data_IF_991145924264
#
_entry.id   IF_991145924264
#
_cell.length_a   1.000
_cell.length_b   1.000
_cell.length_c   1.000
_cell.angle_alpha   90.00
_cell.angle_beta   90.00
_cell.angle_gamma   90.00
#
_symmetry.space_group_name_H-M   'P 1'
#
loop_
_entity.id
_entity.type
_entity.pdbx_description
1 polymer ?
#
# COMPACT_ATOMS: atom_id res chain seq x y z
N UNK A 1 -4.65 -18.92 3.01
CA UNK A 1 -4.73 -16.85 2.74
C UNK A 1 -3.12 -16.45 2.44
N UNK A 2 -2.78 -15.62 1.55
CA UNK A 2 -1.78 -15.34 0.95
C UNK A 2 -2.02 -13.74 1.44
N UNK A 3 -1.03 -12.92 1.63
CA UNK A 3 -0.56 -11.69 1.22
C UNK A 3 0.28 -10.96 0.28
N UNK A 4 0.27 -10.43 -0.31
CA UNK A 4 0.95 -9.52 -1.44
C UNK A 4 1.27 -8.12 -1.00
N UNK A 5 2.39 -7.26 -1.28
CA UNK A 5 2.52 -6.33 -0.52
C UNK A 5 3.16 -5.94 -2.27
N UNK A 6 2.80 -4.68 -2.64
CA UNK A 6 3.69 -4.26 -4.25
C UNK A 6 4.02 -2.42 -3.76
N UNK A 7 5.10 -1.95 -3.89
CA UNK A 7 4.73 -0.33 -4.26
C UNK A 7 4.66 -0.19 -5.73
N UNK A 8 3.82 0.60 -5.77
CA UNK A 8 3.38 1.29 -6.96
C UNK A 8 3.99 2.82 -7.33
N UNK A 9 3.92 3.10 -8.59
CA UNK A 9 4.20 4.21 -8.74
C UNK A 9 3.79 4.80 -9.63
N UNK A 10 2.89 6.06 -9.67
CA UNK A 10 1.96 7.16 -10.17
C UNK A 10 2.45 8.35 -10.78
N UNK A 11 1.93 9.05 -11.74
CA UNK A 11 2.20 10.53 -11.63
C UNK A 11 1.10 10.96 -11.45
N UNK A 12 1.16 12.36 -10.32
CA UNK A 12 0.33 12.83 -9.54
C UNK A 12 1.00 14.53 -10.07
N UNK A 13 -0.01 15.17 -10.88
CA UNK A 13 0.11 16.10 -11.42
C UNK A 13 1.26 16.31 -12.35
N UNK A 14 2.07 15.53 -13.05
CA UNK A 14 2.89 15.57 -13.96
C UNK A 14 4.55 15.50 -12.80
N UNK A 15 3.88 15.01 -11.26
CA UNK A 15 4.98 14.22 -10.88
C UNK A 15 5.17 13.00 -10.27
N UNK A 16 6.07 12.39 -10.49
CA UNK A 16 6.44 10.94 -9.61
C UNK A 16 5.63 10.88 -8.26
N UNK A 17 4.82 10.01 -8.19
CA UNK A 17 4.74 9.61 -6.52
C UNK A 17 4.59 7.76 -6.44
N UNK A 18 4.63 7.53 -5.17
CA UNK A 18 4.59 6.45 -4.59
C UNK A 18 3.85 6.30 -4.04
N UNK A 19 3.24 5.05 -4.16
CA UNK A 19 2.24 4.09 -3.31
C UNK A 19 2.48 2.79 -2.81
N UNK A 20 1.59 2.40 -2.01
CA UNK A 20 1.34 0.92 -1.85
C UNK A 20 -0.37 0.16 -1.55
N UNK A 21 0.40 -1.05 -2.69
CA UNK A 21 -0.83 -1.62 -3.10
C UNK A 21 -0.91 -3.28 -2.19
N UNK A 22 -1.85 -3.63 -1.43
CA UNK A 22 -2.25 -4.79 -0.64
C UNK A 22 -2.99 -5.82 -0.81
N UNK A 23 -2.93 -7.03 -1.07
CA UNK A 23 -3.86 -7.62 -2.16
C UNK A 23 -3.80 -9.18 -0.97
N UNK A 24 -4.78 -9.61 -0.49
CA UNK A 24 -5.44 -11.09 -0.17
C UNK A 24 -5.98 -11.87 -0.84
N UNK A 25 -5.25 -13.35 -1.15
CA UNK A 25 -6.01 -14.44 -1.61
C UNK A 25 -6.36 -15.78 -0.52
N UNK A 26 -7.36 -15.92 -1.18
CA UNK A 26 -8.00 -16.84 -0.30
C UNK A 26 -8.20 -18.20 -0.95
N UNK A 27 -7.78 -19.07 -0.77
CA UNK A 27 -7.09 -20.43 -1.01
C UNK A 27 -7.94 -21.67 -0.08
N UNK A 28 -8.92 -22.87 -1.52
CA UNK A 28 -9.50 -23.53 -0.15
C UNK A 28 -9.24 -24.53 -0.94
N UNK A 29 -8.57 -26.08 0.21
CA UNK A 29 -8.67 -27.27 -1.38
C UNK A 29 -7.70 -27.00 -2.23
N UNK A 30 -6.56 -25.70 -2.47
CA UNK A 30 -5.61 -25.46 -3.62
C UNK A 30 -6.42 -24.63 -4.68
N UNK A 31 -7.88 -24.20 -4.44
CA UNK A 31 -8.29 -23.45 -5.22
C UNK A 31 -8.25 -21.79 -4.73
N UNK A 32 -8.01 -21.13 -5.87
CA UNK A 32 -8.19 -19.77 -5.59
C UNK A 32 -9.73 -19.12 -5.47
N UNK A 33 -9.99 -18.91 -4.27
CA UNK A 33 -11.65 -18.75 -3.86
C UNK A 33 -12.05 -16.85 -3.93
N UNK A 34 -10.90 -16.06 -3.34
CA UNK A 34 -11.49 -14.97 -3.31
C UNK A 34 -10.14 -14.21 -3.60
N UNK A 35 -10.15 -13.16 -4.01
CA UNK A 35 -9.00 -11.88 -4.08
C UNK A 35 -9.66 -10.65 -3.42
N UNK A 36 -9.08 -10.30 -2.55
CA UNK A 36 -9.43 -9.00 -1.88
C UNK A 36 -8.14 -8.16 -2.31
N UNK A 37 -8.22 -6.48 -2.53
CA UNK A 37 -6.93 -5.76 -2.73
C UNK A 37 -7.27 -4.20 -2.33
N UNK A 38 -6.96 -3.72 -1.72
CA UNK A 38 -6.93 -2.40 -1.84
C UNK A 38 -5.39 -1.49 -1.83
N UNK A 39 -5.44 -0.12 -2.34
CA UNK A 39 -4.10 0.84 -2.47
C UNK A 39 -4.47 1.77 -1.80
N UNK A 40 -3.00 2.84 -1.94
CA UNK A 40 -2.89 3.95 -1.48
C UNK A 40 -2.18 5.21 -2.94
N UNK A 41 -2.58 5.06 -3.70
CA UNK A 41 -1.85 5.37 -4.72
C UNK A 41 -0.87 6.52 -4.57
N UNK A 42 -0.99 7.36 -3.42
CA UNK A 42 -0.38 8.85 -3.76
C UNK A 42 0.33 9.14 -2.43
N UNK A 43 1.45 8.26 -1.79
CA UNK A 43 1.94 8.33 -0.41
C UNK A 43 2.52 9.60 -0.31
N UNK A 44 3.74 9.55 -1.27
CA UNK A 44 4.53 10.87 -1.10
C UNK A 44 5.49 10.60 -2.73
N UNK A 45 6.32 11.49 -2.90
CA UNK A 45 7.25 11.87 -4.04
C UNK A 45 8.76 10.83 -3.48
N UNK A 46 8.61 10.75 -2.53
CA UNK A 46 10.13 9.97 -2.20
C UNK A 46 9.67 8.56 -2.12
N UNK A 47 10.63 7.98 -2.44
CA UNK A 47 10.49 6.58 -2.56
C UNK A 47 10.68 5.99 -1.08
N UNK A 48 11.79 6.70 -0.62
CA UNK A 48 12.25 5.73 0.52
C UNK A 48 11.37 6.07 1.63
N UNK A 49 10.57 7.08 1.49
CA UNK A 49 9.72 7.52 2.79
C UNK A 49 8.55 5.75 2.49
N UNK A 50 8.24 5.96 1.37
CA UNK A 50 7.09 4.64 1.34
C UNK A 50 7.69 3.25 1.44
N UNK A 51 8.66 3.26 1.00
CA UNK A 51 9.24 2.02 1.26
C UNK A 51 9.58 1.53 3.21
N UNK A 52 9.34 2.74 3.79
CA UNK A 52 9.93 2.60 5.11
C UNK A 52 8.08 2.07 5.56
N UNK A 53 7.08 2.80 4.73
CA UNK A 53 5.94 2.23 5.34
C UNK A 53 5.62 0.87 4.61
N UNK A 54 5.79 0.61 3.59
CA UNK A 54 5.99 -0.74 2.81
C UNK A 54 6.24 -1.95 3.46
N UNK A 55 7.46 -1.21 4.71
CA UNK A 55 8.11 -2.82 5.38
C UNK A 55 7.62 -2.72 6.72
N UNK A 56 6.83 -1.32 7.33
CA UNK A 56 5.93 -2.22 8.07
C UNK A 56 4.36 -2.21 8.21
N UNK A 57 3.86 -1.99 6.86
CA UNK A 57 2.37 -2.85 6.41
C UNK A 57 2.72 -4.22 6.15
N UNK A 58 4.34 -4.73 5.70
CA UNK A 58 4.52 -5.72 5.19
C UNK A 58 4.56 -6.90 6.49
N UNK A 59 5.26 -6.48 7.07
CA UNK A 59 6.06 -6.99 8.20
C UNK A 59 4.92 -7.31 9.39
N UNK A 60 3.89 -6.21 9.70
CA UNK A 60 2.46 -6.48 10.00
C UNK A 60 1.35 -7.53 9.71
N UNK A 61 1.35 -8.07 8.19
CA UNK A 61 0.63 -8.76 7.74
C UNK A 61 -0.60 -7.95 7.79
N UNK A 62 -0.56 -6.60 7.47
CA UNK A 62 -1.63 -5.41 7.48
C UNK A 62 -2.40 -5.95 6.07
N UNK A 63 -4.29 -5.92 6.18
CA UNK A 63 -5.02 -6.67 5.52
C UNK A 63 -5.20 -5.61 4.55
N UNK A 64 -5.64 -5.95 3.29
CA UNK A 64 -5.93 -4.46 2.31
C UNK A 64 -7.66 -3.48 3.01
N UNK A 65 -8.71 -4.33 3.59
CA UNK A 65 -9.26 -3.09 4.26
C UNK A 65 -8.66 -2.27 5.73
N UNK A 66 -7.87 -2.95 6.43
CA UNK A 66 -7.12 -1.87 7.23
C UNK A 66 -6.15 -1.24 6.77
N UNK A 67 -5.35 -1.28 5.54
CA UNK A 67 -4.67 -0.48 4.90
C UNK A 67 -4.26 0.97 5.01
N UNK A 68 -5.72 1.38 4.73
CA UNK A 68 -5.90 3.06 4.83
C UNK A 68 -5.79 3.28 6.40
N UNK A 69 -6.61 2.64 7.13
CA UNK A 69 -6.51 3.11 8.96
C UNK A 69 -5.07 2.94 9.51
N UNK A 70 -4.16 1.91 9.06
CA UNK A 70 -2.39 1.66 9.42
C UNK A 70 -1.97 2.83 8.46
N UNK A 71 -1.79 3.34 7.27
CA UNK A 71 -0.92 4.16 6.53
C UNK A 71 -1.54 5.90 6.74
N UNK A 72 -2.73 5.84 7.03
CA UNK A 72 -3.52 7.28 7.04
C UNK A 72 -2.53 8.43 8.31
N UNK A 73 -2.22 7.84 8.79
CA UNK A 73 -1.77 9.03 10.07
C UNK A 73 -0.75 9.60 9.55
N UNK A 74 0.34 8.71 8.54
CA UNK A 74 1.50 8.84 7.86
C UNK A 74 1.40 9.70 6.64
N UNK A 75 0.20 9.24 6.03
CA UNK A 75 0.17 9.69 4.54
C UNK A 75 0.07 11.64 4.96
N UNK A 76 -0.95 11.75 6.02
CA UNK A 76 -0.79 13.06 6.43
C UNK A 76 0.09 13.82 6.84
N UNK A 77 1.41 13.55 7.11
CA UNK A 77 2.28 13.93 7.57
C UNK A 77 3.34 14.08 6.10
N UNK A 78 3.09 13.70 5.10
CA UNK A 78 3.96 13.49 4.10
C UNK A 78 2.74 14.40 2.69
N UNK A 79 1.62 14.91 2.97
CA UNK A 79 1.10 15.51 2.32
C UNK A 79 2.00 16.77 1.90
N UNK A 80 3.04 17.41 2.56
CA UNK A 80 3.91 18.51 2.53
C UNK A 80 4.86 18.24 1.07
N UNK A 81 5.50 17.15 0.89
CA UNK A 81 6.17 16.44 -0.49
C UNK A 81 5.43 16.50 -1.76
N UNK A 82 4.36 17.37 -1.46
CA UNK A 82 3.38 17.39 -2.79
C UNK A 82 3.40 18.81 -3.19
N UNK A 83 3.83 19.53 -2.47
CA UNK A 83 4.32 21.19 -2.57
C UNK A 83 5.27 21.48 -3.98
#
# INVERSE_FOLDING_TARGET
>A
MNYFYRMILGDFKGRQAYGIEVERQDIIDGELVKIERDSVNYISTHKEKVKKLFDLVSKNNVSPIHLIDVIGEYVDEYVSDFN
#
